data_IF_642649403590
#
_entry.id   IF_642649403590
#
_cell.length_a   1.000
_cell.length_b   1.000
_cell.length_c   1.000
_cell.angle_alpha   90.00
_cell.angle_beta   90.00
_cell.angle_gamma   90.00
#
_symmetry.space_group_name_H-M   'P 1'
#
loop_
_entity.id
_entity.type
_entity.pdbx_description
1 polymer ?
#
# COMPACT_ATOMS: atom_id res chain seq x y z
N UNK A 1 1.65 7.20 -29.90
CA UNK A 1 0.97 7.51 -29.56
C UNK A 1 0.73 9.01 -30.26
N UNK A 2 1.76 9.95 -29.95
CA UNK A 2 1.84 11.60 -30.31
C UNK A 2 1.95 11.82 -31.98
N UNK A 3 2.58 10.78 -32.59
CA UNK A 3 2.75 10.66 -33.97
C UNK A 3 1.20 10.76 -35.06
N UNK A 4 0.90 9.46 -34.04
CA UNK A 4 -0.45 9.72 -35.15
C UNK A 4 -1.63 10.81 -34.82
N UNK A 5 -1.32 11.67 -33.73
CA UNK A 5 -2.19 12.73 -33.32
C UNK A 5 -2.29 13.99 -34.20
N UNK A 6 -0.66 14.49 -34.91
CA UNK A 6 0.01 15.43 -35.95
C UNK A 6 -1.10 15.46 -36.62
N UNK A 7 -1.57 14.82 -37.31
CA UNK A 7 -2.06 15.51 -38.67
C UNK A 7 -3.45 16.37 -37.97
N UNK A 8 -3.64 15.62 -36.50
CA UNK A 8 -5.37 16.22 -36.33
C UNK A 8 -5.39 17.42 -35.73
N UNK A 9 -3.97 17.97 -35.11
CA UNK A 9 -3.64 18.95 -34.15
C UNK A 9 -4.42 20.24 -35.20
N UNK A 10 -4.07 20.38 -36.30
CA UNK A 10 -3.99 21.75 -37.20
C UNK A 10 -5.83 21.84 -37.67
N UNK A 11 -6.51 20.44 -37.43
CA UNK A 11 -7.96 20.45 -37.12
C UNK A 11 -8.57 20.86 -36.66
N UNK A 12 -9.39 22.26 -36.86
CA UNK A 12 -10.00 22.96 -36.13
C UNK A 12 -11.84 22.03 -35.84
N UNK A 13 -12.04 21.21 -36.39
CA UNK A 13 -13.41 20.59 -36.33
C UNK A 13 -12.98 19.13 -35.18
N UNK A 14 -11.70 18.78 -35.58
CA UNK A 14 -11.61 17.98 -34.49
C UNK A 14 -10.85 18.37 -33.53
N UNK A 15 -10.30 19.66 -33.45
CA UNK A 15 -10.06 20.13 -32.18
C UNK A 15 -11.05 20.78 -31.16
N UNK A 16 -12.41 20.57 -31.86
CA UNK A 16 -14.07 21.41 -31.37
C UNK A 16 -14.24 20.13 -30.58
N UNK A 17 -14.36 19.17 -31.30
CA UNK A 17 -15.36 17.90 -31.14
C UNK A 17 -14.43 16.96 -29.84
N UNK A 18 -12.83 17.22 -30.02
CA UNK A 18 -12.23 16.74 -28.39
C UNK A 18 -12.05 17.79 -27.44
N UNK A 19 -12.53 19.05 -27.73
CA UNK A 19 -12.93 20.23 -26.56
C UNK A 19 -14.48 19.65 -25.44
N UNK A 20 -15.51 19.54 -26.83
CA UNK A 20 -16.85 19.34 -26.26
C UNK A 20 -16.63 17.45 -25.49
N UNK A 21 -15.87 16.48 -26.02
CA UNK A 21 -15.87 15.48 -25.63
C UNK A 21 -15.16 15.05 -24.53
N UNK A 22 -13.83 16.32 -23.79
CA UNK A 22 -13.34 16.86 -22.64
C UNK A 22 -14.88 17.13 -21.81
N UNK A 23 -14.92 18.05 -22.11
CA UNK A 23 -16.29 18.57 -21.38
C UNK A 23 -17.33 17.57 -20.56
N UNK A 24 -18.13 16.73 -21.96
CA UNK A 24 -18.48 15.30 -21.70
C UNK A 24 -18.12 14.36 -20.28
N UNK A 25 -16.86 14.20 -20.57
CA UNK A 25 -16.26 13.23 -19.75
C UNK A 25 -16.03 13.78 -18.05
N UNK A 26 -15.69 15.11 -17.98
CA UNK A 26 -15.56 15.57 -17.00
C UNK A 26 -17.03 15.63 -16.12
N UNK A 27 -17.58 16.06 -16.72
CA UNK A 27 -19.16 15.97 -16.17
C UNK A 27 -19.57 14.45 -15.78
N UNK A 28 -19.20 13.53 -16.73
CA UNK A 28 -19.55 11.97 -16.22
C UNK A 28 -19.08 11.63 -15.25
N UNK A 29 -18.09 12.31 -14.53
CA UNK A 29 -16.98 11.38 -13.78
C UNK A 29 -17.48 12.47 -12.64
N UNK A 30 -17.80 13.60 -12.10
CA UNK A 30 -18.46 14.31 -11.50
C UNK A 30 -19.82 14.41 -11.38
N UNK A 31 -20.70 13.50 -12.19
CA UNK A 31 -21.85 13.30 -11.39
C UNK A 31 -22.23 12.95 -10.00
N UNK A 32 -21.65 11.84 -9.68
CA UNK A 32 -21.40 10.89 -8.36
C UNK A 32 -21.61 11.76 -7.30
N UNK A 33 -21.31 13.14 -7.50
CA UNK A 33 -21.25 14.05 -6.82
C UNK A 33 -22.02 15.41 -6.67
N UNK A 34 -23.05 15.47 -7.70
CA UNK A 34 -23.44 16.47 -7.91
C UNK A 34 -24.41 16.97 -6.78
N UNK A 35 -24.08 18.11 -6.71
CA UNK A 35 -25.14 18.86 -5.79
C UNK A 35 -25.82 20.15 -6.24
N UNK A 36 -27.26 20.54 -5.42
CA UNK A 36 -27.93 21.56 -5.45
C UNK A 36 -28.33 22.31 -4.24
N UNK A 37 -27.42 23.19 -4.02
CA UNK A 37 -27.51 23.83 -2.75
C UNK A 37 -27.89 25.22 -2.34
N UNK A 38 -28.54 25.39 -3.57
CA UNK A 38 -28.77 27.05 -4.05
C UNK A 38 -27.39 28.15 -4.12
N UNK A 39 -26.16 27.05 -3.88
CA UNK A 39 -25.17 28.29 -4.09
C UNK A 39 -24.50 28.01 -5.10
N UNK A 40 -25.09 28.05 -6.46
CA UNK A 40 -24.10 27.51 -7.67
C UNK A 40 -22.39 27.96 -7.47
N UNK A 41 -21.78 28.28 -7.17
CA UNK A 41 -20.63 28.58 -6.85
C UNK A 41 -19.94 27.57 -5.90
N UNK A 42 -20.91 27.19 -4.94
CA UNK A 42 -20.37 25.80 -3.82
C UNK A 42 -20.67 24.51 -4.84
N UNK A 43 -21.99 24.61 -5.55
CA UNK A 43 -21.90 23.22 -6.47
C UNK A 43 -20.97 22.91 -7.27
N UNK A 44 -20.44 23.98 -7.97
CA UNK A 44 -19.07 23.87 -8.87
C UNK A 44 -18.07 23.56 -8.25
N UNK A 45 -17.57 24.40 -7.06
CA UNK A 45 -16.21 23.84 -6.00
C UNK A 45 -16.08 22.82 -5.72
N UNK A 46 -17.71 21.61 -5.44
CA UNK A 46 -17.07 20.40 -5.00
C UNK A 46 -16.92 19.75 -6.78
N UNK A 47 -17.85 20.00 -7.63
CA UNK A 47 -17.16 19.57 -8.80
C UNK A 47 -15.48 19.43 -9.20
N UNK A 48 -15.32 20.47 -8.78
CA UNK A 48 -13.69 21.30 -9.47
C UNK A 48 -12.74 20.36 -8.22
N UNK A 49 -13.16 20.46 -7.03
CA UNK A 49 -12.47 19.44 -5.93
C UNK A 49 -12.29 18.12 -5.92
N UNK A 50 -13.40 17.59 -6.44
CA UNK A 50 -13.20 15.97 -6.63
C UNK A 50 -12.96 15.61 -8.49
N UNK A 51 -12.91 16.53 -9.63
CA UNK A 51 -12.28 16.46 -10.40
C UNK A 51 -10.95 16.18 -10.32
N UNK A 52 -10.60 17.14 -9.76
CA UNK A 52 -8.99 17.53 -9.11
C UNK A 52 -8.34 16.65 -8.21
N UNK A 53 -9.06 15.73 -7.36
CA UNK A 53 -8.83 14.79 -6.50
C UNK A 53 -8.59 13.47 -7.50
N UNK A 54 -9.57 13.06 -8.32
CA UNK A 54 -9.44 11.92 -9.02
C UNK A 54 -8.19 12.33 -10.31
N UNK A 55 -8.03 13.35 -10.46
CA UNK A 55 -7.20 13.44 -11.97
C UNK A 55 -5.73 13.19 -10.92
N UNK A 56 -5.65 13.64 -10.44
CA UNK A 56 -4.22 13.77 -9.63
C UNK A 56 -4.12 12.40 -8.48
N UNK A 57 -4.86 11.86 -7.91
CA UNK A 57 -5.16 10.38 -7.09
C UNK A 57 -5.28 9.11 -7.74
N UNK A 58 -5.94 9.50 -9.06
CA UNK A 58 -6.27 8.19 -9.88
C UNK A 58 -7.42 7.63 -9.67
N UNK A 59 -8.68 7.86 -10.72
CA UNK A 59 -10.04 7.06 -10.70
C UNK A 59 -10.47 5.83 -10.75
N UNK A 60 -10.83 4.80 -10.05
CA UNK A 60 -10.79 3.31 -9.69
C UNK A 60 -12.09 2.72 -10.96
N UNK A 61 -11.29 2.18 -11.56
CA UNK A 61 -11.88 1.36 -12.84
C UNK A 61 -12.04 -0.14 -12.49
N UNK A 62 -13.23 -0.76 -12.07
CA UNK A 62 -13.32 -2.01 -11.85
C UNK A 62 -14.04 -2.76 -13.52
N UNK A 63 -12.87 -3.67 -13.68
CA UNK A 63 -12.91 -4.61 -14.45
C UNK A 63 -13.81 -6.30 -14.42
N UNK A 64 -15.06 -6.15 -14.27
CA UNK A 64 -15.69 -7.63 -13.36
C UNK A 64 -15.59 -8.55 -14.47
N UNK A 65 -14.83 -9.56 -13.96
CA UNK A 65 -14.14 -10.74 -14.29
C UNK A 65 -15.10 -11.35 -13.92
N UNK A 66 -15.41 -13.19 -14.39
CA UNK A 66 -15.95 -14.10 -14.37
C UNK A 66 -15.44 -14.87 -12.94
N UNK A 67 -14.27 -14.91 -12.96
CA UNK A 67 -13.21 -15.51 -11.31
C UNK A 67 -13.04 -14.35 -10.74
N UNK A 68 -12.42 -12.94 -10.88
CA UNK A 68 -12.30 -11.95 -9.96
C UNK A 68 -12.45 -10.58 -10.63
N UNK A 69 -12.79 -9.69 -9.95
CA UNK A 69 -12.69 -8.71 -10.23
C UNK A 69 -11.40 -7.71 -10.27
N UNK A 70 -11.27 -7.14 -11.32
CA UNK A 70 -9.69 -6.67 -11.63
C UNK A 70 -10.27 -4.77 -11.27
N UNK A 71 -9.40 -4.32 -10.33
CA UNK A 71 -9.54 -2.35 -10.54
C UNK A 71 -8.19 -1.73 -10.91
N UNK A 72 -8.32 -0.91 -11.65
CA UNK A 72 -7.58 0.09 -12.51
C UNK A 72 -7.78 1.54 -11.68
N UNK A 73 -6.55 2.04 -11.84
CA UNK A 73 -6.61 3.64 -11.20
C UNK A 73 -6.23 4.94 -12.04
N UNK A 74 -7.07 5.28 -12.83
CA UNK A 74 -6.54 6.10 -13.65
C UNK A 74 -5.99 7.52 -13.44
N UNK A 75 -4.98 7.91 -14.03
CA UNK A 75 -4.52 9.04 -13.82
C UNK A 75 -4.54 10.04 -15.05
N UNK A 76 -4.52 11.26 -14.77
CA UNK A 76 -4.62 12.06 -15.93
C UNK A 76 -3.28 12.90 -15.99
N UNK A 77 -2.82 13.67 -14.75
CA UNK A 77 -1.50 14.20 -14.37
C UNK A 77 -0.87 13.82 -13.49
N UNK A 78 0.68 13.95 -13.59
CA UNK A 78 1.59 14.17 -12.64
C UNK A 78 0.79 14.76 -11.16
N UNK A 79 0.82 13.86 -10.28
CA UNK A 79 0.32 14.25 -8.49
C UNK A 79 1.72 14.73 -8.00
N UNK A 80 1.33 15.78 -7.01
CA UNK A 80 2.36 16.27 -5.63
C UNK A 80 2.73 17.56 -5.90
N UNK A 81 3.49 18.29 -5.62
CA UNK A 81 4.00 19.70 -5.08
C UNK A 81 4.50 20.08 -6.35
N UNK A 82 3.77 21.33 -7.52
CA UNK A 82 4.41 21.49 -8.45
C UNK A 82 5.77 21.97 -8.25
N UNK A 83 6.33 22.40 -6.77
CA UNK A 83 7.03 23.22 -6.68
C UNK A 83 8.44 22.02 -6.26
N UNK A 84 7.95 20.85 -6.47
CA UNK A 84 9.40 19.70 -5.38
C UNK A 84 9.22 18.39 -6.58
N UNK A 85 10.49 18.50 -7.10
CA UNK A 85 10.53 16.90 -7.83
C UNK A 85 10.63 15.68 -7.49
N UNK A 86 10.58 15.67 -5.59
CA UNK A 86 10.63 14.56 -4.96
C UNK A 86 9.49 13.83 -4.95
N UNK A 87 8.38 14.18 -5.03
CA UNK A 87 7.08 13.24 -5.27
C UNK A 87 7.42 13.06 -6.81
N UNK A 88 7.70 11.80 -6.65
CA UNK A 88 7.50 10.90 -8.02
C UNK A 88 6.51 10.18 -8.36
N UNK A 89 5.06 11.40 -8.58
CA UNK A 89 4.09 10.71 -9.40
C UNK A 89 4.25 11.10 -10.87
N UNK A 90 4.54 9.91 -11.92
CA UNK A 90 4.26 9.32 -13.20
C UNK A 90 3.03 9.07 -14.25
N UNK A 91 2.69 9.96 -14.92
CA UNK A 91 1.60 8.95 -15.92
C UNK A 91 1.60 8.39 -17.16
N UNK A 92 1.35 7.50 -17.59
CA UNK A 92 1.48 6.62 -19.09
C UNK A 92 0.97 7.65 -19.53
N UNK A 93 1.80 8.41 -21.12
CA UNK A 93 0.81 8.45 -22.20
C UNK A 93 0.46 7.90 -23.25
N UNK A 94 -0.77 7.09 -22.39
CA UNK A 94 -1.80 5.77 -22.98
C UNK A 94 -2.96 5.70 -22.89
N UNK A 95 -3.95 5.27 -23.43
CA UNK A 95 -5.39 5.21 -22.96
C UNK A 95 -5.22 4.41 -21.63
N UNK A 96 -6.13 4.43 -20.90
CA UNK A 96 -5.92 3.16 -19.40
C UNK A 96 -4.81 4.06 -18.57
N UNK A 97 -4.38 5.35 -18.68
CA UNK A 97 -3.48 5.15 -18.20
C UNK A 97 -3.21 5.61 -16.69
N UNK A 98 -1.93 4.44 -16.33
CA UNK A 98 -2.11 4.63 -14.85
C UNK A 98 -0.63 5.21 -14.40
N UNK A 99 -0.95 5.46 -12.98
CA UNK A 99 -0.12 6.74 -12.55
C UNK A 99 0.53 5.44 -10.91
N UNK A 100 2.35 6.41 -10.71
CA UNK A 100 2.90 5.72 -9.85
C UNK A 100 2.85 6.96 -8.47
N UNK A 101 2.84 7.47 -7.26
CA UNK A 101 3.14 7.69 -6.44
C UNK A 101 3.78 7.22 -5.40
N UNK A 102 4.02 8.45 -4.08
CA UNK A 102 4.70 7.76 -3.47
C UNK A 102 3.27 7.03 -2.33
N UNK A 103 3.88 6.11 -1.34
CA UNK A 103 3.21 4.63 -0.80
C UNK A 103 2.02 5.78 0.00
N UNK A 104 2.48 6.44 0.80
CA UNK A 104 1.52 7.73 1.57
C UNK A 104 0.60 8.51 1.02
N UNK A 105 0.98 9.37 -0.27
CA UNK A 105 -0.07 9.74 -0.35
C UNK A 105 -1.11 9.00 -1.89
N UNK A 106 -0.43 7.99 -2.27
CA UNK A 106 -1.85 7.66 -2.90
C UNK A 106 -2.32 6.90 -2.46
N UNK A 107 -2.16 6.52 -1.12
CA UNK A 107 -2.89 5.70 0.55
C UNK A 107 -4.32 6.39 0.89
N UNK A 108 -3.45 7.97 0.99
CA UNK A 108 -4.52 8.97 1.61
C UNK A 108 -5.32 9.06 0.76
N UNK A 109 -5.21 9.28 -0.73
CA UNK A 109 -6.73 9.37 -1.96
C UNK A 109 -7.15 7.74 -1.49
N UNK A 110 -6.66 7.21 -1.78
CA UNK A 110 -7.51 5.58 -1.89
C UNK A 110 -8.34 5.13 -0.89
N UNK A 111 -7.89 5.78 0.72
CA UNK A 111 -8.93 5.53 1.70
C UNK A 111 -10.26 5.84 1.96
N UNK A 112 -10.68 6.54 0.28
CA UNK A 112 -11.97 7.24 0.24
C UNK A 112 -12.96 6.86 -0.67
N UNK A 113 -12.08 6.18 -1.46
CA UNK A 113 -12.24 5.14 -2.50
C UNK A 113 -13.57 4.18 -2.32
N UNK A 114 -13.96 3.54 -1.91
CA UNK A 114 -15.37 2.95 -1.40
C UNK A 114 -16.42 3.48 -0.96
N UNK A 115 -16.17 4.66 -0.51
CA UNK A 115 -17.18 5.63 -0.32
C UNK A 115 -17.76 6.16 -1.48
N UNK A 116 -17.18 6.59 -2.51
CA UNK A 116 -17.46 6.98 -3.50
C UNK A 116 -17.97 5.87 -4.34
N UNK A 117 -16.67 5.22 -4.93
CA UNK A 117 -17.25 3.91 -6.00
C UNK A 117 -16.94 2.12 -4.71
N UNK A 118 -18.27 1.73 -4.42
CA UNK A 118 -18.42 1.03 -3.63
C UNK A 118 -18.10 -0.55 -4.34
N UNK A 119 -18.29 -0.73 -5.82
CA UNK A 119 -18.06 -2.25 -6.49
C UNK A 119 -16.45 -1.95 -6.03
N UNK A 120 -15.52 -1.40 -5.58
CA UNK A 120 -14.05 -2.09 -5.94
C UNK A 120 -13.99 -2.74 -4.80
N UNK A 121 -15.20 -2.68 -3.49
CA UNK A 121 -15.01 -3.52 -2.45
C UNK A 121 -13.50 -3.82 -1.84
N UNK A 122 -13.23 -4.72 -1.26
CA UNK A 122 -11.59 -5.05 -0.76
C UNK A 122 -10.51 -4.57 -1.58
N UNK A 123 -10.39 -4.25 -2.39
CA UNK A 123 -9.35 -4.00 -3.50
C UNK A 123 -8.20 -3.48 -2.79
N UNK A 124 -8.49 -1.77 -2.48
CA UNK A 124 -7.38 -0.99 -1.82
C UNK A 124 -6.64 -1.83 -0.83
N UNK A 125 -7.62 -2.23 -0.16
CA UNK A 125 -7.55 -2.88 1.43
C UNK A 125 -6.22 -4.30 1.06
N UNK A 126 -6.69 -4.83 0.20
CA UNK A 126 -5.37 -5.96 -0.51
C UNK A 126 -4.33 -5.65 -0.69
N UNK A 127 -4.42 -4.55 -1.48
CA UNK A 127 -3.14 -4.33 -1.79
C UNK A 127 -2.35 -3.60 -1.19
N UNK A 128 -2.53 -2.50 -0.90
CA UNK A 128 -1.68 -1.43 0.36
C UNK A 128 -1.38 -2.86 1.81
N UNK A 129 -2.14 -3.21 2.38
CA UNK A 129 -1.62 -3.78 3.64
C UNK A 129 -0.69 -5.14 2.68
N UNK A 130 -0.74 -5.62 1.87
CA UNK A 130 0.05 -6.87 1.28
C UNK A 130 1.68 -6.07 1.01
N UNK A 131 1.54 -4.71 0.75
CA UNK A 131 2.78 -3.88 0.29
C UNK A 131 3.32 -3.30 1.68
N UNK A 132 2.91 -3.47 2.69
CA UNK A 132 3.24 -3.78 4.11
C UNK A 132 4.35 -4.84 4.74
N UNK A 133 5.61 -4.75 4.90
CA UNK A 133 6.54 -5.79 4.94
C UNK A 133 6.47 -6.73 6.79
N UNK A 134 6.64 -7.42 7.10
CA UNK A 134 6.56 -8.18 7.93
C UNK A 134 7.11 -7.34 9.51
N UNK A 135 8.24 -6.66 8.85
CA UNK A 135 8.89 -5.93 10.29
C UNK A 135 8.24 -4.62 10.35
N UNK A 136 7.43 -4.10 9.70
CA UNK A 136 6.38 -3.05 9.91
C UNK A 136 6.41 -1.86 8.69
N UNK A 137 7.92 -1.95 7.88
CA UNK A 137 8.16 -1.00 6.91
C UNK A 137 6.98 -1.11 5.59
N UNK A 138 6.47 -0.08 4.73
CA UNK A 138 6.50 0.35 3.49
C UNK A 138 7.28 0.45 2.74
N UNK A 139 6.89 -0.15 1.06
CA UNK A 139 8.12 0.48 0.37
C UNK A 139 7.72 1.93 0.34
N UNK A 140 8.50 3.11 -0.35
CA UNK A 140 8.28 3.73 -1.27
C UNK A 140 7.39 4.76 -1.68
N UNK A 141 7.24 3.76 -2.60
CA UNK A 141 6.42 4.03 -4.25
C UNK A 141 5.39 2.87 -4.23
N UNK A 142 3.93 3.12 -4.29
CA UNK A 142 3.12 1.91 -5.56
C UNK A 142 2.93 2.27 -7.02
N UNK A 143 3.50 1.91 -7.66
CA UNK A 143 3.62 1.79 -9.04
C UNK A 143 2.06 1.46 -9.79
N UNK A 144 1.80 1.53 -10.83
CA UNK A 144 0.82 1.36 -11.70
C UNK A 144 1.01 -0.39 -11.49
N UNK A 145 -0.73 -0.77 -11.27
CA UNK A 145 -0.66 -2.23 -11.71
C UNK A 145 -0.04 -2.96 -12.57
N UNK A 146 0.37 -4.17 -12.95
CA UNK A 146 0.18 -4.80 -14.62
C UNK A 146 -0.47 -6.38 -14.56
N UNK A 147 -0.40 -6.66 -14.78
CA UNK A 147 -1.51 -7.99 -15.36
C UNK A 147 -0.34 -9.13 -16.19
N UNK A 148 -0.57 -10.18 -16.46
CA UNK A 148 0.08 -11.10 -16.74
C UNK A 148 -1.10 -12.61 -16.71
N UNK A 149 -1.06 -13.14 -17.73
CA UNK A 149 -1.96 -14.23 -18.72
C UNK A 149 -1.61 -15.85 -17.71
N UNK A 150 -2.89 -16.30 -16.98
CA UNK A 150 -2.63 -16.91 -15.99
C UNK A 150 -2.68 -18.49 -16.58
N UNK A 151 -1.37 -19.18 -16.32
CA UNK A 151 -1.03 -20.02 -17.53
C UNK A 151 -2.09 -21.58 -17.56
N UNK A 152 -2.75 -21.66 -16.89
CA UNK A 152 -4.10 -22.46 -17.26
C UNK A 152 -5.22 -21.76 -18.30
N UNK A 153 -5.16 -20.52 -18.35
CA UNK A 153 -6.00 -19.80 -19.06
C UNK A 153 -5.67 -19.93 -20.50
N UNK A 154 -4.19 -20.10 -21.13
CA UNK A 154 -3.31 -19.74 -22.32
C UNK A 154 -4.72 -20.09 -23.41
N UNK A 155 -4.72 -21.34 -23.45
CA UNK A 155 -5.62 -21.78 -24.87
C UNK A 155 -6.80 -20.71 -24.09
N UNK A 156 -7.77 -20.95 -23.87
CA UNK A 156 -8.95 -20.08 -23.79
C UNK A 156 -8.37 -18.43 -24.13
N UNK A 157 -7.41 -17.83 -23.89
CA UNK A 157 -6.54 -16.33 -24.30
C UNK A 157 -6.51 -16.76 -26.08
N UNK A 158 -6.14 -17.95 -26.30
CA UNK A 158 -5.51 -17.83 -27.84
C UNK A 158 -6.99 -18.02 -28.53
N UNK A 159 -8.31 -18.98 -28.40
CA UNK A 159 -9.34 -18.90 -28.66
C UNK A 159 -10.37 -17.55 -28.97
N UNK A 160 -10.22 -17.11 -27.97
CA UNK A 160 -10.91 -15.65 -28.09
C UNK A 160 -10.27 -15.16 -28.85
N UNK A 161 -8.73 -14.55 -29.02
CA UNK A 161 -8.10 -14.26 -30.33
C UNK A 161 -8.12 -14.30 -31.45
N UNK A 162 -8.57 -15.78 -31.08
CA UNK A 162 -8.78 -16.53 -32.97
C UNK A 162 -10.27 -15.88 -33.41
N UNK A 163 -11.04 -15.88 -32.41
CA UNK A 163 -13.09 -15.56 -32.17
C UNK A 163 -13.11 -13.53 -32.59
N UNK A 164 -11.89 -13.35 -32.23
CA UNK A 164 -12.06 -11.52 -31.88
C UNK A 164 -10.85 -10.75 -32.65
N UNK A 165 -9.70 -11.18 -33.44
CA UNK A 165 -8.65 -10.45 -33.56
C UNK A 165 -8.87 -11.34 -35.70
N UNK A 166 -9.10 -9.84 -36.26
CA UNK A 166 -8.78 -10.54 -37.79
C UNK A 166 -7.83 -10.55 -38.88
N UNK A 167 -7.07 -9.60 -37.90
CA UNK A 167 -5.57 -9.68 -38.49
C UNK A 167 -4.46 -9.38 -37.16
N UNK A 168 -2.90 -9.86 -37.22
CA UNK A 168 -2.48 -8.87 -36.69
C UNK A 168 -2.16 -9.77 -35.03
N UNK A 169 -2.77 -10.77 -34.43
CA UNK A 169 -2.74 -11.47 -33.88
C UNK A 169 -1.70 -12.12 -33.28
N UNK A 170 -0.55 -11.89 -33.92
CA UNK A 170 1.19 -12.26 -33.49
C UNK A 170 1.15 -11.56 -32.83
N UNK A 171 1.30 -9.94 -32.65
CA UNK A 171 1.70 -9.08 -31.82
C UNK A 171 0.81 -8.68 -30.44
N UNK A 172 -0.72 -9.29 -30.57
CA UNK A 172 -0.92 -9.23 -29.45
C UNK A 172 -0.44 -10.40 -28.31
N UNK A 173 -0.07 -11.87 -28.72
CA UNK A 173 0.00 -12.72 -28.47
C UNK A 173 2.08 -12.57 -27.69
N UNK A 174 2.43 -11.53 -28.72
CA UNK A 174 4.16 -10.71 -27.95
C UNK A 174 3.61 -10.14 -26.91
N UNK A 175 2.43 -9.23 -26.77
CA UNK A 175 2.93 -8.39 -25.60
C UNK A 175 1.55 -9.19 -24.89
N UNK A 176 1.22 -10.06 -24.57
CA UNK A 176 1.20 -11.06 -23.69
C UNK A 176 1.91 -12.15 -22.96
N UNK A 177 3.10 -12.37 -23.44
CA UNK A 177 3.89 -13.06 -22.89
C UNK A 177 4.73 -12.70 -21.64
N UNK A 178 4.55 -11.12 -21.82
CA UNK A 178 5.08 -10.50 -20.69
C UNK A 178 4.22 -9.97 -19.82
N UNK A 179 4.71 -9.29 -18.88
CA UNK A 179 3.21 -8.49 -18.02
C UNK A 179 3.12 -7.36 -18.70
N UNK A 180 1.92 -6.63 -18.75
CA UNK A 180 1.31 -5.30 -19.65
C UNK A 180 0.45 -5.11 -18.69
N UNK A 181 0.49 -3.37 -19.39
CA UNK A 181 -0.82 -3.11 -18.45
C UNK A 181 -2.09 -2.92 -19.28
N UNK A 182 -3.33 -2.25 -18.86
CA UNK A 182 -4.35 -2.45 -19.89
C UNK A 182 -4.33 -1.51 -21.25
N UNK A 183 -3.42 -0.21 -20.77
CA UNK A 183 -2.90 0.43 -21.32
C UNK A 183 -1.96 0.44 -22.57
N UNK A 184 -0.78 -0.10 -22.28
CA UNK A 184 0.16 -0.85 -23.29
C UNK A 184 -0.75 -1.69 -24.23
N UNK A 185 -1.44 -2.61 -24.07
CA UNK A 185 -2.55 -3.58 -24.70
C UNK A 185 -3.06 -3.01 -25.93
N UNK A 186 -3.90 -1.61 -25.16
CA UNK A 186 -4.76 -1.07 -26.19
C UNK A 186 -3.68 -0.36 -27.06
N UNK A 187 -2.52 0.59 -26.67
CA UNK A 187 -1.91 0.56 -27.63
C UNK A 187 -0.91 -0.12 -28.59
N UNK A 188 -0.53 -1.85 -28.17
CA UNK A 188 -0.25 -2.41 -29.41
C UNK A 188 -1.31 -2.79 -30.33
N UNK A 189 -2.74 -2.94 -30.23
CA UNK A 189 -3.88 -2.89 -31.15
C UNK A 189 -3.67 -1.31 -31.82
N UNK A 190 -3.86 -0.04 -31.45
CA UNK A 190 -3.78 1.12 -31.94
C UNK A 190 -3.09 1.24 -33.03
N UNK A 191 -1.30 1.05 -32.21
CA UNK A 191 -0.42 1.28 -33.06
C UNK A 191 -0.26 0.46 -34.22
N UNK A 192 -0.78 -0.91 -34.44
CA UNK A 192 0.09 -1.89 -35.47
C UNK A 192 -1.85 -2.00 -36.42
N UNK A 193 -2.53 -0.73 -36.12
CA UNK A 193 -3.95 -0.88 -36.77
C UNK A 193 -4.53 -2.39 -36.51
N UNK A 194 -4.11 -3.17 -35.76
CA UNK A 194 -4.68 -4.67 -35.65
C UNK A 194 -6.55 -4.45 -35.82
N UNK A 195 -7.08 -4.86 -36.60
CA UNK A 195 -8.59 -5.40 -36.67
C UNK A 195 -8.91 -6.29 -35.33
N UNK A 196 -10.35 -5.98 -34.56
CA UNK A 196 -10.71 -6.22 -33.83
C UNK A 196 -12.13 -6.45 -34.39
N UNK A 197 -12.96 -7.33 -33.76
CA UNK A 197 -14.42 -7.47 -33.96
C UNK A 197 -15.31 -6.88 -32.92
N UNK A 198 -14.83 -6.46 -31.80
CA UNK A 198 -15.62 -5.21 -30.41
C UNK A 198 -14.99 -4.41 -30.44
N UNK A 199 -15.04 -3.44 -29.45
CA UNK A 199 -14.88 -2.31 -28.74
C UNK A 199 -13.41 -2.74 -27.64
N UNK A 200 -12.43 -1.97 -28.46
CA UNK A 200 -11.05 -1.96 -27.22
C UNK A 200 -11.69 -2.12 -25.83
N UNK A 201 -12.30 -1.68 -25.22
CA UNK A 201 -12.76 -1.53 -23.86
C UNK A 201 -13.66 -3.10 -23.92
N UNK A 202 -14.28 -3.57 -24.70
CA UNK A 202 -14.84 -4.95 -24.29
C UNK A 202 -13.59 -5.94 -24.35
N UNK A 203 -12.61 -5.76 -25.23
CA UNK A 203 -11.49 -6.52 -25.66
C UNK A 203 -11.06 -6.66 -24.45
N UNK A 204 -10.28 -5.25 -24.05
CA UNK A 204 -9.31 -5.40 -22.55
C UNK A 204 -10.63 -6.01 -21.62
N UNK A 205 -11.62 -6.00 -21.46
CA UNK A 205 -12.58 -6.42 -20.14
C UNK A 205 -12.49 -8.01 -20.21
N UNK A 206 -12.57 -8.72 -21.58
CA UNK A 206 -12.24 -10.36 -21.84
C UNK A 206 -10.62 -10.81 -21.64
N UNK A 207 -10.24 -10.12 -22.12
CA UNK A 207 -8.89 -10.56 -22.01
C UNK A 207 -8.61 -10.47 -20.26
N UNK A 208 -8.49 -9.32 -19.19
CA UNK A 208 -8.06 -9.37 -18.18
C UNK A 208 -8.65 -10.09 -17.53
N UNK A 209 -10.15 -11.01 -17.65
CA UNK A 209 -10.60 -12.03 -16.94
C UNK A 209 -10.07 -13.40 -17.11
N UNK A 210 -8.79 -13.49 -17.96
CA UNK A 210 -8.09 -14.39 -17.92
C UNK A 210 -6.53 -14.67 -17.58
N UNK A 211 -6.47 -12.76 -16.45
CA UNK A 211 -5.05 -12.55 -16.21
C UNK A 211 -5.19 -12.72 -14.49
N UNK A 212 -4.06 -12.70 -14.06
CA UNK A 212 -3.78 -12.28 -13.06
C UNK A 212 -3.53 -10.80 -12.93
N UNK A 213 -3.93 -10.04 -11.24
CA UNK A 213 -3.35 -8.57 -11.92
C UNK A 213 -2.35 -8.80 -10.94
N UNK A 214 -0.76 -8.01 -10.82
CA UNK A 214 -0.17 -7.78 -10.19
C UNK A 214 0.12 -6.74 -9.58
N UNK A 215 0.43 -6.34 -8.02
CA UNK A 215 0.73 -5.42 -7.46
C UNK A 215 2.15 -4.81 -7.36
N UNK A 216 2.33 -3.61 -8.32
CA UNK A 216 3.69 -3.08 -8.87
C UNK A 216 4.09 -2.19 -7.40
N UNK A 217 5.81 -2.13 -7.10
CA UNK A 217 5.86 -1.05 -6.14
C UNK A 217 7.48 -1.25 -6.42
N UNK A 218 8.08 -0.84 -5.51
CA UNK A 218 9.33 0.04 -5.45
C UNK A 218 9.79 0.67 -4.17
N UNK A 219 11.38 0.08 -3.70
CA UNK A 219 12.17 0.86 -3.35
C UNK A 219 13.19 1.88 -3.36
N UNK A 220 13.31 2.29 -4.60
CA UNK A 220 14.33 2.95 -5.44
C UNK A 220 14.65 4.39 -4.90
N UNK A 221 15.76 3.88 -5.32
CA UNK A 221 16.48 5.71 -4.12
C UNK A 221 16.61 6.25 -2.79
N UNK A 222 14.71 5.34 -2.01
CA UNK A 222 14.83 6.12 -0.73
C UNK A 222 14.80 5.53 0.19
N UNK A 223 14.90 3.94 -0.50
CA UNK A 223 14.54 2.64 0.99
C UNK A 223 13.31 2.82 1.36
N UNK A 224 12.81 2.29 2.65
CA UNK A 224 11.38 2.20 2.98
C UNK A 224 10.91 3.42 3.99
N UNK A 225 9.85 3.15 4.56
CA UNK A 225 9.17 4.19 5.51
C UNK A 225 8.63 3.15 6.52
N UNK A 226 8.84 4.03 7.76
CA UNK A 226 8.05 3.48 9.01
C UNK A 226 6.78 4.34 9.27
N UNK A 227 6.67 5.43 8.88
CA UNK A 227 5.64 6.19 9.05
C UNK A 227 4.36 6.70 8.07
N UNK A 228 4.90 5.72 6.77
CA UNK A 228 3.68 5.91 5.66
C UNK A 228 2.29 4.87 6.15
N UNK A 229 2.36 4.13 6.90
CA UNK A 229 0.64 2.88 7.47
C UNK A 229 -0.21 4.10 7.97
N UNK A 230 -0.26 5.50 8.35
CA UNK A 230 -1.48 6.10 9.02
C UNK A 230 -2.58 6.34 8.52
N UNK A 231 -3.06 6.15 6.93
CA UNK A 231 -4.13 6.18 6.46
C UNK A 231 -4.55 4.37 6.41
N UNK A 232 -4.30 3.45 6.78
CA UNK A 232 -4.20 2.25 6.51
C UNK A 232 -5.51 1.85 7.15
N UNK A 233 -5.96 2.02 8.12
CA UNK A 233 -7.03 1.95 9.37
C UNK A 233 -8.30 2.65 8.88
N UNK A 234 -8.10 3.55 8.17
CA UNK A 234 -9.39 4.77 7.43
C UNK A 234 -10.03 3.77 6.20
N UNK A 235 -9.06 3.11 5.37
CA UNK A 235 -9.53 2.41 4.52
C UNK A 235 -10.59 0.99 5.18
N UNK A 236 -10.27 0.37 5.97
CA UNK A 236 -11.38 -0.33 6.93
C UNK A 236 -12.67 0.19 7.82
N UNK A 237 -12.19 1.27 8.14
CA UNK A 237 -13.14 2.25 8.75
C UNK A 237 -14.11 2.25 7.47
N UNK A 238 -13.92 3.45 6.44
CA UNK A 238 -14.86 3.44 5.39
C UNK A 238 -15.13 2.18 4.75
N UNK A 239 -14.44 1.07 4.87
CA UNK A 239 -15.04 -0.23 4.15
C UNK A 239 -16.16 -0.79 5.22
N UNK A 240 -16.26 -0.39 6.29
CA UNK A 240 -17.35 -0.97 7.18
C UNK A 240 -18.67 -0.18 7.58
N UNK A 241 -18.20 1.11 6.92
CA UNK A 241 -19.35 1.80 6.82
C UNK A 241 -20.17 1.61 5.61
N UNK A 242 -19.92 0.60 4.63
CA UNK A 242 -20.21 0.75 3.37
C UNK A 242 -21.11 -0.85 3.39
N UNK A 243 -19.69 -1.63 4.00
CA UNK A 243 -20.04 -3.21 4.15
C UNK A 243 -19.80 -3.70 6.15
N UNK A 244 -20.73 -3.41 6.66
CA UNK A 244 -20.67 -3.30 8.11
C UNK A 244 -21.50 -5.29 8.20
N UNK A 245 -21.97 -6.04 7.51
CA UNK A 245 -21.80 -7.43 7.46
C UNK A 245 -20.83 -8.03 7.17
N UNK A 246 -19.82 -7.75 6.26
CA UNK A 246 -18.60 -8.31 5.18
C UNK A 246 -17.32 -7.94 6.33
N UNK A 247 -17.59 -7.12 7.44
CA UNK A 247 -15.87 -6.75 7.99
C UNK A 247 -15.30 -8.33 8.73
N UNK A 248 -16.46 -9.01 8.98
CA UNK A 248 -16.15 -10.61 9.62
C UNK A 248 -15.36 -10.99 8.66
N UNK A 249 -15.61 -11.50 7.54
CA UNK A 249 -15.12 -12.10 6.76
C UNK A 249 -13.69 -11.24 5.93
N UNK A 250 -13.84 -10.20 6.04
CA UNK A 250 -12.81 -9.26 5.53
C UNK A 250 -11.51 -9.48 6.44
N UNK A 251 -11.40 -9.24 7.60
CA UNK A 251 -10.58 -9.32 8.86
C UNK A 251 -10.10 -11.08 8.92
N UNK A 252 -10.94 -12.12 9.01
CA UNK A 252 -10.89 -13.31 9.51
C UNK A 252 -10.76 -13.91 8.69
N UNK A 253 -11.36 -14.34 6.96
CA UNK A 253 -11.62 -15.26 6.16
C UNK A 253 -10.55 -15.41 5.60
N UNK A 254 -10.72 -14.41 4.52
CA UNK A 254 -9.94 -13.73 3.43
C UNK A 254 -8.43 -14.24 3.78
N UNK A 255 -7.73 -15.77 3.27
CA UNK A 255 -6.21 -15.61 3.16
C UNK A 255 -5.75 -14.69 1.79
N UNK A 256 -5.85 -13.68 1.52
CA UNK A 256 -5.20 -12.97 0.40
C UNK A 256 -4.20 -12.04 0.67
N UNK A 257 -4.15 -11.51 1.87
CA UNK A 257 -2.77 -10.79 2.19
C UNK A 257 -1.33 -11.58 2.09
N UNK A 258 -0.61 -10.25 1.70
CA UNK A 258 1.29 -11.31 1.51
C UNK A 258 1.78 -9.70 2.49
N UNK A 259 3.33 -10.08 2.57
CA UNK A 259 4.22 -9.36 3.38
C UNK A 259 5.30 -9.25 2.02
N UNK A 260 5.10 -7.40 1.67
CA UNK A 260 6.32 -6.94 0.64
C UNK A 260 7.55 -7.53 1.08
N UNK A 261 8.58 -7.98 0.40
CA UNK A 261 10.14 -8.26 0.36
C UNK A 261 11.09 -6.96 -0.33
N UNK A 262 11.65 -6.43 0.69
CA UNK A 262 12.42 -4.96 -0.09
C UNK A 262 14.29 -5.91 0.28
N UNK A 263 14.92 -5.54 -0.97
CA UNK A 263 16.37 -5.87 -0.49
C UNK A 263 16.94 -4.54 0.31
N UNK A 264 16.12 -3.59 0.73
CA UNK A 264 16.64 -2.94 1.91
C UNK A 264 16.22 -2.95 3.01
N UNK A 265 17.23 -3.72 4.59
CA UNK A 265 17.68 -4.04 5.26
C UNK A 265 17.59 -2.91 6.52
N UNK A 266 16.76 -2.75 7.40
CA UNK A 266 17.51 -2.10 8.91
C UNK A 266 18.54 -2.31 8.95
N UNK A 267 19.49 -1.81 9.57
CA UNK A 267 20.59 -2.23 10.23
C UNK A 267 20.30 -2.20 11.71
N UNK A 268 21.10 -2.93 12.58
CA UNK A 268 21.10 -2.56 14.11
C UNK A 268 21.43 -1.39 15.05
N UNK A 269 21.09 -1.26 16.08
CA UNK A 269 21.66 0.06 16.66
C UNK A 269 23.41 0.30 16.87
N UNK A 270 23.87 -0.25 16.75
CA UNK A 270 25.19 0.02 16.60
C UNK A 270 25.86 0.24 15.61
N UNK A 271 25.16 0.15 14.53
CA UNK A 271 25.63 0.50 12.92
C UNK A 271 24.75 2.03 12.67
N UNK A 272 23.47 2.34 12.97
CA UNK A 272 22.47 3.62 13.28
C UNK A 272 23.14 4.53 13.89
N UNK A 273 23.97 4.00 14.73
CA UNK A 273 24.55 5.15 15.97
C UNK A 273 25.90 4.94 16.19
N UNK A 274 26.42 6.05 16.17
CA UNK A 274 28.00 6.43 16.25
C UNK A 274 28.18 7.72 17.43
N UNK A 275 28.94 7.06 18.53
CA UNK A 275 29.52 8.21 19.59
C UNK A 275 30.56 8.45 19.33
N UNK A 276 31.69 9.52 18.99
CA UNK A 276 33.02 9.70 18.50
C UNK A 276 33.45 10.27 20.10
N UNK A 277 33.21 10.25 21.29
CA UNK A 277 33.91 10.24 22.59
C UNK A 277 32.86 11.61 23.09
N UNK A 278 32.31 12.48 21.80
CA UNK A 278 32.20 13.71 22.30
C UNK A 278 30.33 13.98 22.15
N UNK A 279 29.78 13.35 20.93
CA UNK A 279 29.38 13.74 20.46
C UNK A 279 28.38 12.30 19.89
N UNK A 280 26.96 12.52 19.65
CA UNK A 280 26.11 11.16 19.25
C UNK A 280 25.94 11.67 18.01
N UNK A 281 26.01 10.67 16.93
CA UNK A 281 25.67 10.77 15.45
C UNK A 281 25.61 9.59 14.94
N UNK A 282 24.03 10.05 13.80
CA UNK A 282 23.31 9.59 12.88
C UNK A 282 23.88 9.18 12.06
N UNK A 283 23.94 7.64 11.56
CA UNK A 283 24.24 6.75 10.31
C UNK A 283 22.84 6.62 9.36
N UNK A 284 22.73 6.41 8.42
CA UNK A 284 22.03 5.82 7.53
C UNK A 284 21.39 4.49 7.90
N UNK A 285 20.04 4.21 8.22
CA UNK A 285 19.13 3.39 8.99
C UNK A 285 19.24 2.45 8.49
N UNK A 286 19.64 1.92 6.77
CA UNK A 286 19.36 1.12 6.15
C UNK A 286 20.82 0.41 5.13
N UNK A 287 20.66 -0.62 4.67
CA UNK A 287 21.71 -1.19 3.82
C UNK A 287 21.26 -2.13 2.67
N UNK A 288 21.54 -1.92 1.46
CA UNK A 288 21.13 -2.86 0.07
C UNK A 288 21.57 -3.98 0.47
N UNK A 289 20.92 -5.23 0.43
CA UNK A 289 21.39 -6.47 1.21
C UNK A 289 21.47 -7.30 -0.07
N UNK A 290 22.52 -6.96 -0.48
CA UNK A 290 23.07 -8.12 -1.66
C UNK A 290 22.98 -9.50 -1.24
N UNK A 291 22.50 -9.97 -0.62
CA UNK A 291 22.60 -11.86 0.09
C UNK A 291 21.25 -11.79 -1.01
N UNK A 292 20.56 -11.57 -0.51
CA UNK A 292 18.95 -11.37 -1.34
C UNK A 292 18.68 -11.45 -2.51
N UNK A 293 19.54 -10.91 -3.39
CA UNK A 293 20.03 -11.20 -5.00
C UNK A 293 20.29 -12.05 -5.34
N UNK A 294 21.10 -13.16 -4.28
CA UNK A 294 21.76 -14.38 -4.44
C UNK A 294 20.50 -15.42 -4.24
N UNK A 295 19.69 -14.84 -3.61
CA UNK A 295 18.71 -15.78 -3.24
C UNK A 295 17.83 -16.10 -4.19
N UNK A 296 17.55 -14.68 -5.06
CA UNK A 296 16.38 -14.43 -5.86
C UNK A 296 15.72 -13.55 -5.74
N UNK A 297 15.77 -12.70 -5.45
CA UNK A 297 15.54 -10.95 -5.40
C UNK A 297 15.38 -10.44 -6.89
N UNK A 298 14.20 -9.80 -6.96
CA UNK A 298 14.80 -9.23 -8.56
C UNK A 298 14.08 -7.43 -7.95
N UNK A 299 15.13 -6.63 -8.37
CA UNK A 299 14.32 -5.36 -8.14
C UNK A 299 13.78 -4.72 -9.01
N UNK A 300 13.87 -5.22 -10.50
CA UNK A 300 12.36 -5.07 -11.00
C UNK A 300 10.87 -5.79 -10.46
N UNK A 301 10.95 -6.77 -9.95
CA UNK A 301 9.56 -7.25 -9.89
C UNK A 301 9.34 -6.39 -7.89
N UNK A 302 7.76 -6.45 -7.76
CA UNK A 302 7.53 -6.44 -6.50
C UNK A 302 7.65 -8.42 -5.78
N UNK A 303 8.37 -8.10 -4.80
CA UNK A 303 8.70 -9.19 -4.51
C UNK A 303 8.11 -9.72 -2.97
N UNK A 304 7.97 -10.79 -2.49
CA UNK A 304 6.75 -11.19 -1.66
C UNK A 304 7.84 -12.00 -0.24
N UNK A 305 7.45 -11.87 0.44
CA UNK A 305 7.95 -12.84 1.83
C UNK A 305 7.55 -14.31 1.60
N UNK A 306 8.72 -15.30 1.89
CA UNK A 306 8.22 -16.57 1.33
C UNK A 306 8.79 -17.53 3.06
N UNK A 307 8.21 -18.40 2.67
CA UNK A 307 8.49 -19.59 3.83
C UNK A 307 9.56 -20.11 3.20
N UNK A 308 10.71 -21.28 4.50
CA UNK A 308 11.61 -21.71 4.31
C UNK A 308 11.54 -22.42 3.18
N UNK A 309 10.23 -22.86 2.32
CA UNK A 309 9.98 -23.93 1.71
C UNK A 309 9.92 -23.19 -0.03
N UNK A 310 10.36 -21.80 0.42
CA UNK A 310 10.47 -20.94 -0.80
C UNK A 310 8.92 -20.86 -1.53
N UNK A 311 7.95 -21.17 -0.95
CA UNK A 311 6.54 -20.41 -1.12
C UNK A 311 6.21 -19.48 -0.64
N UNK A 312 5.34 -18.22 -1.55
CA UNK A 312 5.08 -17.01 -1.20
C UNK A 312 4.18 -17.48 0.35
N UNK A 313 4.50 -16.39 1.33
CA UNK A 313 3.52 -16.67 2.75
C UNK A 313 1.85 -16.01 2.70
N UNK A 314 0.90 -16.47 2.49
CA UNK A 314 -0.59 -16.08 2.58
C UNK A 314 -0.83 -16.20 4.08
N UNK A 315 -1.70 -14.68 3.92
CA UNK A 315 -2.39 -14.17 5.72
C UNK A 315 -3.80 -13.80 5.69
N UNK A 316 -4.39 -13.49 6.62
CA UNK A 316 -5.59 -12.39 6.44
C UNK A 316 -5.03 -11.48 7.34
N UNK A 317 -5.92 -10.95 7.49
CA UNK A 317 -6.29 -9.03 7.64
C UNK A 317 -5.60 -8.72 9.28
N UNK A 318 -6.58 -9.71 10.15
CA UNK A 318 -5.85 -9.85 11.33
C UNK A 318 -4.42 -9.95 11.20
N UNK A 319 -4.01 -11.13 11.21
CA UNK A 319 -2.61 -10.91 11.37
C UNK A 319 -1.53 -9.99 10.74
N UNK A 320 -2.07 -9.58 9.78
CA UNK A 320 -1.49 -7.94 9.40
C UNK A 320 -1.35 -7.14 10.16
N UNK A 321 -2.52 -6.62 11.02
CA UNK A 321 -2.86 -5.71 11.87
C UNK A 321 -2.31 -5.90 13.24
N UNK A 322 -2.13 -7.47 13.82
CA UNK A 322 -1.31 -7.50 14.71
C UNK A 322 0.05 -7.45 14.61
N UNK A 323 0.76 -7.87 14.00
CA UNK A 323 2.17 -7.60 12.74
C UNK A 323 2.42 -5.77 13.10
N UNK A 324 2.16 -5.00 12.32
CA UNK A 324 1.64 -3.62 12.78
C UNK A 324 1.95 -3.23 13.76
N UNK A 325 0.79 -3.52 15.11
CA UNK A 325 0.83 -3.32 16.41
C UNK A 325 2.03 -3.41 17.31
N UNK A 326 2.61 -4.80 17.10
CA UNK A 326 3.42 -5.75 17.64
C UNK A 326 4.86 -5.04 17.54
N UNK A 327 5.07 -4.46 16.00
CA UNK A 327 6.64 -3.85 15.51
C UNK A 327 6.25 -2.25 15.68
N UNK A 328 5.33 -2.17 15.88
CA UNK A 328 5.37 -0.36 16.54
C UNK A 328 5.43 -0.51 17.88
N UNK A 329 4.53 -1.21 18.54
CA UNK A 329 5.02 -0.92 19.95
C UNK A 329 6.75 -1.33 20.67
N UNK A 330 7.18 -2.32 19.59
CA UNK A 330 8.89 -2.58 19.95
C UNK A 330 9.23 -1.34 19.54
N UNK A 331 8.62 -0.70 18.68
CA UNK A 331 9.39 1.26 18.55
C UNK A 331 9.21 2.26 19.92
N UNK A 332 8.31 1.80 20.36
CA UNK A 332 8.76 3.06 21.75
C UNK A 332 9.67 3.64 21.87
N UNK A 333 9.80 4.77 22.00
CA UNK A 333 11.33 5.67 22.46
C UNK A 333 11.42 5.33 23.79
N UNK A 334 12.75 6.09 23.92
CA UNK A 334 13.51 6.13 25.93
C UNK A 334 12.47 6.67 26.53
N UNK A 335 11.59 7.65 26.19
CA UNK A 335 11.24 8.13 26.87
C UNK A 335 9.41 7.95 27.14
N UNK A 336 8.96 6.72 26.47
CA UNK A 336 7.92 6.18 25.98
C UNK A 336 6.66 7.07 26.07
N UNK A 337 7.07 8.15 25.25
CA UNK A 337 6.21 9.36 24.69
C UNK A 337 5.89 9.25 23.50
N UNK A 338 6.32 8.51 22.68
CA UNK A 338 6.32 8.10 21.10
C UNK A 338 6.62 7.22 20.12
N UNK A 339 6.52 6.89 19.04
CA UNK A 339 6.85 5.96 17.92
C UNK A 339 8.49 6.26 17.91
N UNK A 340 9.59 5.43 17.75
CA UNK A 340 10.81 6.41 17.58
C UNK A 340 10.96 6.11 16.36
N UNK A 341 11.12 6.78 15.40
CA UNK A 341 11.64 7.00 13.89
C UNK A 341 12.93 6.95 13.84
N UNK A 342 13.28 5.82 12.84
CA UNK A 342 14.60 4.91 12.65
C UNK A 342 15.87 5.86 12.08
N UNK A 343 16.89 5.75 12.45
CA UNK A 343 18.15 7.10 11.97
C UNK A 343 17.82 7.22 10.44
N UNK A 344 17.80 8.35 10.25
CA UNK A 344 17.54 8.97 8.57
C UNK A 344 16.47 8.71 8.62
N UNK A 345 15.32 8.40 8.99
CA UNK A 345 13.87 8.34 8.37
C UNK A 345 13.22 9.10 9.61
N UNK A 346 13.07 10.76 8.78
CA UNK A 346 12.23 11.52 9.40
C UNK A 346 10.89 11.39 9.16
N UNK A 347 9.54 11.68 10.39
CA UNK A 347 8.23 11.50 9.37
C UNK A 347 7.98 12.36 8.07
N UNK A 348 6.54 12.74 8.54
CA UNK A 348 5.95 13.17 7.27
C UNK A 348 6.52 15.12 7.24
N UNK A 349 7.19 15.33 8.87
CA UNK A 349 7.16 17.41 9.05
C UNK A 349 8.74 17.08 8.13
N UNK A 350 8.52 18.26 7.28
CA UNK A 350 9.96 18.43 6.37
C UNK A 350 10.63 19.76 7.05
N UNK A 351 9.76 20.53 7.85
CA UNK A 351 10.44 21.21 8.85
C UNK A 351 11.21 20.42 9.86
N UNK A 352 10.89 19.22 10.40
CA UNK A 352 11.43 18.59 11.22
C UNK A 352 12.57 17.51 10.59
N UNK A 353 12.50 17.32 9.13
CA UNK A 353 13.31 16.38 8.24
C UNK A 353 14.92 16.42 9.01
N UNK A 354 14.75 14.99 9.49
CA UNK A 354 15.88 14.30 10.23
C UNK A 354 16.02 14.46 11.44
N UNK A 355 15.13 15.47 12.03
CA UNK A 355 15.11 16.33 13.84
C UNK A 355 14.43 14.34 14.29
N UNK A 356 13.14 13.91 13.98
CA UNK A 356 12.40 13.36 14.81
C UNK A 356 13.53 11.92 14.93
N UNK A 357 14.33 11.53 13.61
CA UNK A 357 15.39 10.36 13.44
C UNK A 357 16.41 10.81 14.63
N UNK A 358 16.73 12.12 14.79
CA UNK A 358 18.10 11.92 15.78
C UNK A 358 17.85 12.13 17.26
N UNK A 359 16.60 12.38 17.35
CA UNK A 359 16.20 13.32 19.03
C UNK A 359 15.01 12.74 19.01
N UNK A 360 14.44 11.97 18.26
CA UNK A 360 12.48 11.69 18.62
C UNK A 360 12.09 10.42 18.04
N UNK A 361 10.49 10.72 18.27
CA UNK A 361 9.58 10.04 18.19
C UNK A 361 8.38 10.90 17.22
N UNK A 362 7.67 10.12 16.85
CA UNK A 362 5.99 10.66 15.76
C UNK A 362 5.15 10.47 16.94
N UNK A 363 4.36 11.79 16.84
CA UNK A 363 2.81 11.68 18.32
C UNK A 363 2.06 11.15 17.14
N UNK A 364 1.79 11.40 16.01
CA UNK A 364 1.13 10.94 14.82
C UNK A 364 0.94 9.73 15.15
N UNK A 365 2.13 8.38 15.11
CA UNK A 365 2.12 7.45 15.43
C UNK A 365 1.75 6.70 16.51
N UNK A 366 1.93 7.08 17.29
CA UNK A 366 1.00 7.00 18.62
C UNK A 366 -0.16 6.95 18.71
N UNK A 367 -0.83 8.27 18.35
CA UNK A 367 -2.16 7.87 18.33
C UNK A 367 -2.63 6.93 16.97
N UNK A 368 -2.14 6.57 15.90
CA UNK A 368 -2.65 5.67 15.04
C UNK A 368 -2.39 4.49 15.32
N UNK A 369 -1.31 4.20 16.26
CA UNK A 369 -1.24 2.86 16.97
C UNK A 369 -2.28 2.46 18.11
N UNK A 370 -2.69 3.53 19.12
CA UNK A 370 -3.64 3.31 19.93
C UNK A 370 -5.21 3.59 19.46
N UNK A 371 -5.12 4.21 18.26
CA UNK A 371 -6.98 3.87 17.19
C UNK A 371 -6.57 2.34 16.63
N UNK A 372 -5.74 1.69 16.44
CA UNK A 372 -5.83 0.59 15.97
C UNK A 372 -5.56 -0.69 16.47
N UNK A 373 -5.31 -0.46 17.74
CA UNK A 373 -5.04 -1.36 19.60
C UNK A 373 -6.93 -1.06 19.54
N UNK A 374 -7.73 0.00 20.00
CA UNK A 374 -8.76 -0.11 20.02
C UNK A 374 -9.69 -0.78 19.41
N UNK A 375 -9.71 -0.45 17.52
CA UNK A 375 -10.07 -1.32 16.70
C UNK A 375 -9.86 -2.77 16.55
N UNK A 376 -8.76 -3.23 16.91
CA UNK A 376 -8.65 -4.57 16.91
C UNK A 376 -8.81 -5.22 18.39
N UNK A 377 -8.92 -4.85 19.36
CA UNK A 377 -9.78 -4.88 20.69
C UNK A 377 -11.28 -5.10 20.51
N UNK A 378 -12.08 -3.86 20.05
CA UNK A 378 -13.25 -3.91 19.54
C UNK A 378 -13.60 -5.52 18.61
N UNK A 379 -13.08 -5.30 17.41
CA UNK A 379 -13.13 -6.70 16.63
C UNK A 379 -13.06 -8.06 17.46
N UNK A 380 -11.96 -8.38 18.03
CA UNK A 380 -11.72 -9.74 18.36
C UNK A 380 -12.83 -9.72 19.72
N UNK A 381 -13.57 -8.51 20.67
CA UNK A 381 -14.10 -8.96 21.80
C UNK A 381 -15.98 -9.08 20.72
N UNK A 382 -16.07 -7.88 19.71
CA UNK A 382 -17.31 -8.96 19.02
C UNK A 382 -16.97 -10.37 18.29
N UNK A 383 -16.06 -10.76 18.03
CA UNK A 383 -15.80 -12.01 17.23
C UNK A 383 -14.73 -12.70 17.69
N UNK A 384 -15.14 -13.03 19.45
CA UNK A 384 -14.46 -14.00 20.30
C UNK A 384 -14.48 -15.45 19.68
N UNK A 385 -15.01 -15.79 18.53
CA UNK A 385 -15.12 -17.29 18.45
C UNK A 385 -14.46 -17.62 17.21
N UNK A 386 -13.39 -16.42 16.89
CA UNK A 386 -12.39 -17.14 15.91
C UNK A 386 -10.99 -17.38 16.20
N UNK A 387 -10.40 -18.31 15.82
CA UNK A 387 -8.64 -18.44 16.09
C UNK A 387 -8.05 -18.02 15.00
N UNK A 388 -7.19 -16.91 15.97
CA UNK A 388 -6.05 -16.45 15.07
C UNK A 388 -5.10 -17.09 15.13
N UNK A 389 -4.19 -17.20 14.23
CA UNK A 389 -2.22 -18.19 14.37
C UNK A 389 -1.96 -16.65 13.76
N UNK A 390 -0.48 -16.93 13.60
CA UNK A 390 0.54 -15.45 13.53
C UNK A 390 1.78 -16.63 13.36
N UNK A 391 2.73 -16.20 12.40
CA UNK A 391 4.22 -16.74 12.35
C UNK A 391 4.65 -16.70 13.69
N UNK A 392 5.33 -17.89 13.71
CA UNK A 392 6.52 -17.88 15.28
C UNK A 392 7.21 -17.22 15.27
N UNK A 393 8.00 -16.81 14.62
CA UNK A 393 8.50 -15.21 14.73
C UNK A 393 7.92 -14.56 15.38
N UNK A 394 6.77 -13.93 14.70
CA UNK A 394 6.07 -12.72 14.97
C UNK A 394 5.78 -12.98 16.56
N UNK A 395 4.86 -14.60 17.00
CA UNK A 395 4.62 -14.84 18.48
C UNK A 395 6.01 -14.67 19.70
N UNK A 396 6.96 -14.68 19.04
CA UNK A 396 7.78 -14.91 19.60
C UNK A 396 8.55 -12.72 20.13
N UNK A 397 8.16 -12.70 18.85
CA UNK A 397 8.26 -11.06 18.88
C UNK A 397 7.31 -10.27 19.63
N UNK A 398 5.69 -11.10 19.71
CA UNK A 398 5.16 -10.57 21.12
C UNK A 398 4.93 -11.03 22.22
N UNK A 399 5.64 -12.08 22.72
CA UNK A 399 5.96 -12.74 23.88
C UNK A 399 7.33 -11.60 24.37
N UNK A 400 8.34 -11.08 23.80
CA UNK A 400 9.36 -10.31 24.20
C UNK A 400 8.94 -9.07 24.29
N UNK A 401 7.89 -8.88 23.75
CA UNK A 401 7.12 -7.21 23.67
C UNK A 401 6.89 -7.01 24.96
N UNK A 402 6.00 -8.40 25.62
CA UNK A 402 5.09 -8.17 26.94
C UNK A 402 5.87 -8.40 27.84
N UNK A 403 7.08 -9.40 27.99
CA UNK A 403 8.12 -9.52 28.85
C UNK A 403 8.73 -8.30 29.33
N UNK A 404 9.22 -7.64 28.37
CA UNK A 404 10.19 -6.36 28.48
C UNK A 404 8.96 -5.45 29.55
N UNK A 405 7.53 -5.14 28.66
CA UNK A 405 7.22 -4.40 29.32
C UNK A 405 6.80 -4.71 30.83
N UNK A 406 6.63 -5.83 31.34
CA UNK A 406 6.10 -6.45 32.73
C UNK A 406 7.24 -6.21 33.05
N UNK A 407 8.62 -6.35 32.69
CA UNK A 407 10.66 -7.07 33.88
C UNK A 407 11.04 -5.27 34.03
N UNK A 408 11.25 -4.48 32.66
CA UNK A 408 12.16 -3.46 32.96
C UNK A 408 11.26 -2.41 33.29
N UNK A 409 12.15 -1.93 34.45
CA UNK A 409 12.22 -1.05 35.14
C UNK A 409 12.05 0.70 35.17
N UNK A 410 12.99 0.80 34.02
CA UNK A 410 13.39 2.26 33.59
C UNK A 410 13.09 2.18 31.84
N UNK A 411 12.79 3.71 31.37
CA UNK A 411 12.27 3.86 30.18
C UNK A 411 13.30 3.18 29.17
N UNK A 412 14.79 3.86 29.70
CA UNK A 412 15.89 3.00 28.89
C UNK A 412 16.00 2.00 28.89
N UNK A 413 16.05 1.10 30.16
CA UNK A 413 15.76 -0.63 29.83
C UNK A 413 14.87 -0.78 29.07
N UNK A 414 13.89 -0.38 29.07
CA UNK A 414 12.45 -1.15 28.40
C UNK A 414 12.69 -0.86 26.61
N UNK A 415 13.29 0.83 26.24
CA UNK A 415 13.70 0.51 25.03
C UNK A 415 14.55 -0.16 24.62
N UNK A 416 15.79 -0.59 25.32
CA UNK A 416 16.59 -1.35 24.75
C UNK A 416 16.26 -2.73 24.90
N UNK A 417 15.47 -3.29 25.73
CA UNK A 417 15.35 -4.73 25.53
C UNK A 417 13.97 -4.82 24.31
N UNK A 418 13.18 -3.57 24.27
CA UNK A 418 12.39 -3.81 22.68
C UNK A 418 13.07 -3.85 21.78
N UNK A 419 14.17 -2.74 21.35
CA UNK A 419 14.64 -2.75 20.23
C UNK A 419 15.61 -4.10 19.86
N UNK A 420 16.49 -4.97 21.05
CA UNK A 420 16.97 -5.85 20.80
C UNK A 420 15.89 -6.77 20.26
N UNK A 421 14.94 -6.93 20.76
CA UNK A 421 13.80 -8.01 20.36
C UNK A 421 13.43 -8.08 18.62
N UNK A 422 13.11 -6.77 18.79
CA UNK A 422 13.22 -5.86 17.14
C UNK A 422 14.27 -6.40 16.56
N UNK A 423 15.35 -6.08 16.63
CA UNK A 423 16.55 -6.30 16.05
C UNK A 423 16.97 -8.24 15.44
N UNK A 424 16.14 -8.87 16.33
CA UNK A 424 16.67 -10.30 16.44
C UNK A 424 15.18 -10.88 15.73
N UNK A 425 14.10 -10.32 15.72
CA UNK A 425 12.96 -10.77 15.02
C UNK A 425 13.73 -10.39 13.27
N UNK A 426 13.75 -9.05 12.92
CA UNK A 426 14.15 -8.95 11.59
C UNK A 426 15.37 -9.67 11.46
N UNK A 427 15.95 -9.94 11.85
CA UNK A 427 17.49 -11.54 11.47
C UNK A 427 16.62 -12.64 11.30
N UNK A 428 15.64 -12.67 11.98
CA UNK A 428 15.07 -13.96 11.78
C UNK A 428 14.68 -13.96 10.61
N UNK A 429 13.60 -12.43 9.85
CA UNK A 429 12.29 -13.11 8.98
C UNK A 429 13.04 -12.10 7.57
N UNK A 430 14.45 -11.72 7.57
CA UNK A 430 15.20 -10.66 6.86
C UNK A 430 14.95 -11.59 5.26
N UNK A 431 15.12 -12.96 5.13
CA UNK A 431 14.75 -13.64 3.98
C UNK A 431 14.10 -14.71 3.83
N UNK A 432 13.18 -15.44 4.72
CA UNK A 432 12.49 -16.09 4.93
C UNK A 432 11.87 -16.33 6.45
N UNK A 433 10.47 -16.68 6.62
CA UNK A 433 9.95 -17.49 7.40
C UNK A 433 9.80 -18.51 7.91
N UNK A 434 9.85 -19.42 8.60
CA UNK A 434 9.89 -20.83 8.74
C UNK A 434 8.60 -21.26 8.37
N UNK A 435 7.27 -20.90 8.13
CA UNK A 435 5.82 -21.36 7.70
C UNK A 435 5.45 -22.05 8.16
N UNK A 436 5.65 -22.17 9.91
CA UNK A 436 4.95 -22.61 11.34
C UNK A 436 4.05 -21.33 11.47
N UNK A 437 3.04 -21.77 12.30
CA UNK A 437 1.78 -20.54 12.55
C UNK A 437 1.43 -21.56 14.39
N UNK A 438 1.62 -20.00 14.91
CA UNK A 438 0.85 -20.43 16.89
C UNK A 438 -0.45 -19.71 16.47
N UNK A 439 -1.00 -20.32 17.43
CA UNK A 439 -2.20 -19.90 17.92
C UNK A 439 -2.10 -18.48 19.07
N UNK A 440 -2.39 -17.50 19.09
CA UNK A 440 -2.57 -16.94 20.02
C UNK A 440 -4.03 -16.93 20.92
N UNK A 441 -3.97 -16.91 22.06
CA UNK A 441 -5.24 -16.76 23.24
C UNK A 441 -5.56 -15.32 22.87
N UNK A 442 -7.02 -15.37 22.42
CA UNK A 442 -7.94 -13.96 21.96
C UNK A 442 -7.66 -13.00 23.34
N UNK A 443 -8.56 -13.67 24.54
CA UNK A 443 -8.47 -12.78 25.44
C UNK A 443 -6.73 -12.61 26.63
N UNK A 444 -6.15 -12.85 26.38
CA UNK A 444 -4.43 -12.60 26.50
C UNK A 444 -4.16 -11.38 25.61
N UNK A 445 -4.18 -11.62 24.34
CA UNK A 445 -3.76 -10.63 23.53
C UNK A 445 -4.83 -9.19 23.87
N UNK A 446 -6.41 -9.33 23.81
CA UNK A 446 -7.49 -8.33 24.35
C UNK A 446 -6.06 -7.67 25.56
N UNK A 447 -5.99 -8.52 26.19
CA UNK A 447 -5.40 -7.65 27.70
C UNK A 447 -3.97 -7.12 27.05
N UNK A 448 -3.20 -7.56 26.10
CA UNK A 448 -2.04 -7.09 26.07
C UNK A 448 -2.46 -5.39 25.51
N UNK A 449 -2.97 -5.52 24.61
CA UNK A 449 -4.31 -4.44 23.77
C UNK A 449 -4.26 -3.27 24.99
N UNK A 450 -5.43 -3.82 25.54
CA UNK A 450 -4.96 -2.78 27.23
C UNK A 450 -3.92 -2.53 27.43
N UNK A 451 -2.79 -2.98 27.76
CA UNK A 451 -1.61 -2.43 28.35
C UNK A 451 -1.17 -1.75 27.49
N UNK A 452 -1.19 -1.88 25.97
CA UNK A 452 -0.62 -1.00 25.25
C UNK A 452 -1.29 0.40 24.94
N UNK A 453 -2.41 0.61 25.16
CA UNK A 453 -3.13 1.58 24.83
C UNK A 453 -3.17 2.38 26.06
N UNK A 454 -2.83 1.98 27.34
CA UNK A 454 -2.53 2.29 28.36
C UNK A 454 -0.94 3.34 28.43
N UNK A 455 -0.24 2.69 27.99
CA UNK A 455 1.00 2.94 27.26
C UNK A 455 1.53 4.13 26.82
N UNK A 456 0.74 4.44 25.80
CA UNK A 456 0.56 4.86 24.64
C UNK A 456 -0.10 6.38 25.58
N UNK A 457 -0.92 5.97 25.91
CA UNK A 457 -1.66 7.32 26.52
C UNK A 457 -0.67 7.92 27.75
N UNK A 458 -0.59 7.23 28.53
CA UNK A 458 0.67 7.15 29.63
C UNK A 458 1.68 8.58 29.06
N UNK A 459 2.50 7.89 27.44
CA UNK A 459 3.36 9.23 26.82
C UNK A 459 2.52 10.02 26.33
N UNK A 460 1.83 10.21 25.47
CA UNK A 460 0.89 11.09 25.68
C UNK A 460 1.04 12.69 26.67
N UNK A 461 0.46 12.27 27.87
CA UNK A 461 0.15 12.84 29.26
C UNK A 461 1.41 12.74 29.89
N UNK A 462 2.19 12.39 29.31
CA UNK A 462 4.08 12.82 29.98
C UNK A 462 4.32 13.91 28.70
N UNK A 463 3.96 13.79 27.51
CA UNK A 463 4.58 14.77 26.76
C UNK A 463 3.59 16.27 26.81
N UNK A 464 2.83 16.41 27.25
CA UNK A 464 1.90 17.26 27.55
C UNK A 464 2.78 17.88 28.99
N UNK A 465 2.80 17.18 30.04
CA UNK A 465 3.72 17.69 31.16
C UNK A 465 5.18 18.23 31.17
N UNK A 466 5.55 18.19 29.88
CA UNK A 466 7.15 18.87 29.43
C UNK A 466 6.60 20.31 28.55
N UNK A 467 5.68 19.55 27.51
CA UNK A 467 5.33 21.15 26.78
C UNK A 467 4.46 22.20 27.49
N UNK A 468 5.14 23.51 27.40
CA UNK A 468 4.84 24.70 28.22
C UNK A 468 3.16 24.92 27.34
#
# INVERSE_FOLDING_TARGET
>A
FINRLIPHILDKEYINKKLVEADQLALKYTNDIATTTGNPILDEYFRQSYLDNFLRGGYPIVVSGSNDDKVLHLFSRKHGDPERDYNQFSTAAEFYSQGDGNFRDVLQNRRCDIIFHPEINEFDIRQFYSLVQIDGYTPMYVKACTFSVIKKHKEDVYKFLDDTVLHGKSKIISALEDRFTAGSLANVILSNNISITISIDEFLHSILDFCQQNYESSTEKVGNYIDQWDYLLDMILCYQRIYPEKIEDLIFKSKVYKYFDSDQTVKPRNEKYFFDGKKARQLDAFYVNTKKYELGYKAEDTNWLKTSSGEIYYTNLIEKLIAIIVNKIALLDPCQMGIEMEANRAGWNDACNGLPSLFGSGMSENFEVARTCHFVKDVLTKYSNHTITVPEELFELYAKVNDSIATCSSGFELWDALATARETYRDKTCYSISGQTVAMDIPDFIHSLDIYINLLSDGVIKAMQLGD
#
